data_IF_229327756625
#
_entry.id   IF_229327756625
#
_cell.length_a   1.000
_cell.length_b   1.000
_cell.length_c   1.000
_cell.angle_alpha   90.00
_cell.angle_beta   90.00
_cell.angle_gamma   90.00
#
_symmetry.space_group_name_H-M   'P 1'
#
loop_
_entity.id
_entity.type
_entity.pdbx_description
1 polymer ?
#
# COMPACT_ATOMS: atom_id res chain seq x y z
N UNK A 1 -24.26 30.98 -20.99
CA UNK A 1 -23.15 31.27 -22.53
C UNK A 1 -21.93 31.64 -21.98
N UNK A 2 -20.83 31.43 -21.33
CA UNK A 2 -19.76 31.59 -21.12
C UNK A 2 -19.45 31.57 -22.83
N UNK A 3 -19.03 32.40 -23.62
CA UNK A 3 -18.24 32.43 -24.89
C UNK A 3 -17.11 31.85 -24.84
N UNK A 4 -16.46 31.14 -24.76
CA UNK A 4 -15.36 30.52 -24.97
C UNK A 4 -14.43 31.28 -26.17
N UNK A 5 -13.72 32.28 -25.99
CA UNK A 5 -13.06 33.38 -27.07
C UNK A 5 -11.97 32.58 -26.83
N UNK A 6 -11.29 31.58 -27.84
CA UNK A 6 -9.70 31.13 -27.55
C UNK A 6 -9.32 30.24 -29.37
N UNK A 7 -8.05 30.28 -29.68
CA UNK A 7 -8.34 29.67 -30.85
C UNK A 7 -8.42 28.13 -30.74
N UNK A 8 -9.21 27.26 -30.02
CA UNK A 8 -9.53 26.08 -30.60
C UNK A 8 -10.90 26.28 -30.70
N UNK A 9 -11.84 27.22 -30.93
CA UNK A 9 -13.07 27.62 -31.26
C UNK A 9 -13.15 28.07 -33.22
N UNK A 10 -11.87 29.10 -33.21
CA UNK A 10 -11.31 29.02 -34.12
C UNK A 10 -10.88 27.67 -35.02
N UNK A 11 -9.94 26.93 -34.23
CA UNK A 11 -9.74 25.53 -35.20
C UNK A 11 -10.83 24.65 -35.48
N UNK A 12 -11.79 24.60 -34.33
CA UNK A 12 -13.17 24.15 -34.95
C UNK A 12 -13.81 24.10 -36.07
N UNK A 13 -14.17 25.90 -35.88
CA UNK A 13 -14.60 25.95 -36.98
C UNK A 13 -13.81 25.68 -38.07
N UNK A 14 -12.72 26.43 -38.51
CA UNK A 14 -12.23 25.69 -39.43
C UNK A 14 -11.89 23.94 -39.63
N UNK A 15 -11.93 23.41 -39.05
CA UNK A 15 -12.72 21.77 -39.02
C UNK A 15 -14.10 21.91 -39.32
N UNK A 16 -14.99 22.19 -39.33
CA UNK A 16 -16.37 22.09 -39.91
C UNK A 16 -16.73 21.48 -38.59
N UNK A 17 -16.51 21.56 -37.32
CA UNK A 17 -17.30 21.45 -35.88
C UNK A 17 -16.24 20.62 -35.75
N UNK A 18 -16.63 19.30 -34.53
CA UNK A 18 -16.09 18.68 -33.93
C UNK A 18 -14.84 17.70 -34.49
N UNK A 19 -13.56 17.92 -33.92
CA UNK A 19 -12.26 17.29 -34.43
C UNK A 19 -11.61 16.91 -33.59
N UNK A 20 -11.02 15.70 -33.98
CA UNK A 20 -9.83 14.93 -32.98
C UNK A 20 -8.51 15.60 -32.79
N UNK A 21 -8.33 17.13 -33.78
CA UNK A 21 -7.48 17.66 -33.09
C UNK A 21 -7.95 19.29 -33.15
N UNK A 22 -7.62 19.66 -31.36
CA UNK A 22 -8.07 21.09 -30.69
C UNK A 22 -9.86 21.22 -31.60
N UNK A 23 -10.34 20.28 -30.96
CA UNK A 23 -12.36 20.04 -31.27
C UNK A 23 -12.82 19.43 -30.27
N UNK A 24 -12.23 18.39 -29.25
CA UNK A 24 -12.83 17.32 -28.10
C UNK A 24 -13.15 18.45 -27.06
N UNK A 25 -14.80 18.65 -26.77
CA UNK A 25 -15.45 19.46 -25.45
C UNK A 25 -15.74 18.26 -24.10
N UNK A 26 -15.57 18.12 -22.97
CA UNK A 26 -15.32 16.95 -22.09
C UNK A 26 -15.65 17.58 -21.29
N UNK A 27 -15.54 16.33 -19.87
CA UNK A 27 -15.84 16.94 -18.70
C UNK A 27 -15.06 15.78 -17.84
N UNK A 28 -14.74 15.90 -16.28
CA UNK A 28 -13.55 15.19 -15.82
C UNK A 28 -14.22 13.82 -15.80
N UNK A 29 -15.49 13.59 -15.62
CA UNK A 29 -16.07 12.14 -15.52
C UNK A 29 -16.03 11.29 -16.40
N UNK A 30 -16.52 12.07 -18.18
CA UNK A 30 -16.43 11.44 -19.34
C UNK A 30 -15.24 10.87 -19.23
N UNK A 31 -13.62 12.16 -19.04
CA UNK A 31 -12.40 11.65 -18.97
C UNK A 31 -11.74 10.32 -18.36
N UNK A 32 -12.82 10.57 -17.13
CA UNK A 32 -12.12 9.46 -16.39
C UNK A 32 -12.29 7.73 -16.62
N UNK A 33 -13.59 7.87 -17.13
CA UNK A 33 -14.22 6.61 -18.51
C UNK A 33 -13.23 5.90 -19.14
N UNK A 34 -12.50 7.13 -19.97
CA UNK A 34 -12.05 7.14 -20.80
C UNK A 34 -10.55 6.57 -20.35
N UNK A 35 -10.05 7.10 -19.88
CA UNK A 35 -8.94 6.29 -18.60
C UNK A 35 -8.89 5.04 -18.00
N UNK A 36 -10.31 4.51 -17.66
CA UNK A 36 -10.49 3.54 -16.52
C UNK A 36 -10.56 2.54 -18.10
N UNK A 37 -11.00 2.84 -19.61
CA UNK A 37 -11.07 1.90 -19.82
C UNK A 37 -9.66 1.11 -20.66
N UNK A 38 -8.95 2.73 -20.31
CA UNK A 38 -7.51 2.31 -20.99
C UNK A 38 -6.68 1.61 -20.31
N UNK A 39 -6.73 1.66 -19.14
CA UNK A 39 -6.08 0.83 -17.53
C UNK A 39 -6.62 -0.30 -17.74
N UNK A 40 -8.26 -0.92 -18.26
CA UNK A 40 -8.74 -2.35 -18.37
C UNK A 40 -8.21 -2.94 -19.53
N UNK A 41 -7.29 -1.92 -20.49
CA UNK A 41 -7.22 -3.32 -21.11
C UNK A 41 -8.15 -2.89 -22.64
N UNK A 42 -8.86 -1.73 -22.71
CA UNK A 42 -9.87 -0.97 -23.95
C UNK A 42 -11.37 -1.40 -23.22
N UNK A 43 -11.62 -1.97 -21.95
CA UNK A 43 -12.93 -1.95 -21.72
C UNK A 43 -13.03 -1.22 -20.55
N UNK A 44 -14.42 -0.78 -20.86
CA UNK A 44 -15.03 -0.44 -19.44
C UNK A 44 -16.76 -0.58 -19.63
N UNK A 45 -17.14 -1.40 -17.91
CA UNK A 45 -18.66 -1.76 -18.11
C UNK A 45 -19.05 -2.59 -18.81
N UNK A 46 -18.39 -3.43 -19.39
CA UNK A 46 -19.22 -4.50 -20.94
C UNK A 46 -18.28 -4.05 -21.70
N UNK A 47 -18.08 -2.77 -21.89
CA UNK A 47 -18.69 -2.06 -23.16
C UNK A 47 -16.56 -1.56 -23.85
N UNK A 48 -16.16 -2.89 -24.76
CA UNK A 48 -15.28 -2.74 -25.35
C UNK A 48 -14.90 -1.51 -26.88
N UNK A 49 -13.75 -1.03 -26.02
CA UNK A 49 -13.63 0.28 -27.03
C UNK A 49 -12.35 0.16 -28.32
N UNK A 50 -11.48 -0.67 -27.71
CA UNK A 50 -9.80 -1.33 -27.67
C UNK A 50 -10.02 -2.81 -27.70
N UNK A 51 -9.28 -3.80 -28.36
CA UNK A 51 -8.38 -4.37 -28.10
C UNK A 51 -7.31 -4.62 -26.71
N UNK A 52 -6.92 -5.48 -26.19
CA UNK A 52 -5.80 -5.24 -24.95
C UNK A 52 -4.64 -4.77 -25.43
N UNK A 53 -4.46 -5.54 -26.95
CA UNK A 53 -3.07 -5.50 -28.16
C UNK A 53 -3.25 -4.07 -28.54
N UNK A 54 -4.35 -3.12 -28.85
CA UNK A 54 -4.83 -1.82 -29.21
C UNK A 54 -4.16 -1.14 -28.07
N UNK A 55 -4.95 -1.25 -27.25
CA UNK A 55 -4.00 -0.33 -25.82
C UNK A 55 -2.58 -0.43 -25.92
N UNK A 56 -2.22 -1.54 -25.76
CA UNK A 56 -0.52 -1.75 -25.75
C UNK A 56 -0.12 -1.29 -26.79
N UNK A 57 -0.62 -1.38 -27.98
CA UNK A 57 0.30 -0.52 -29.02
C UNK A 57 -0.18 0.99 -29.36
N UNK A 58 -1.18 1.49 -28.37
CA UNK A 58 -1.16 3.32 -28.59
C UNK A 58 -0.48 3.20 -27.33
N UNK A 59 0.32 2.81 -26.10
CA UNK A 59 1.46 3.13 -25.48
C UNK A 59 2.75 2.78 -25.36
N UNK A 60 2.98 2.06 -26.19
CA UNK A 60 4.18 1.33 -26.81
C UNK A 60 5.04 2.65 -27.77
N UNK A 61 6.13 2.85 -27.35
CA UNK A 61 7.06 3.80 -28.46
C UNK A 61 7.57 3.51 -29.48
N UNK A 62 6.61 3.54 -30.89
CA UNK A 62 7.30 3.25 -32.18
C UNK A 62 8.83 2.70 -32.33
N UNK A 63 9.49 1.63 -32.95
CA UNK A 63 10.91 1.82 -32.99
C UNK A 63 11.62 2.84 -33.93
N UNK A 64 10.34 3.69 -35.32
CA UNK A 64 10.61 4.58 -36.05
C UNK A 64 10.76 5.80 -35.38
N UNK A 65 10.06 5.57 -33.99
CA UNK A 65 9.75 7.10 -33.87
C UNK A 65 10.48 6.76 -31.91
N UNK A 66 11.52 5.98 -31.91
CA UNK A 66 12.16 5.73 -30.81
C UNK A 66 12.68 7.29 -30.03
N UNK A 67 13.48 8.05 -30.88
CA UNK A 67 14.10 9.33 -30.65
C UNK A 67 13.03 10.71 -30.11
N UNK A 68 12.26 10.11 -30.83
CA UNK A 68 10.57 11.23 -30.47
C UNK A 68 10.27 11.30 -28.83
N UNK A 69 10.40 9.82 -28.58
CA UNK A 69 9.56 9.11 -27.39
C UNK A 69 8.05 9.07 -27.71
N UNK A 70 7.67 9.48 -28.53
CA UNK A 70 6.05 9.51 -29.06
C UNK A 70 5.30 8.06 -29.37
N UNK A 71 4.50 7.93 -28.91
CA UNK A 71 3.42 6.76 -29.21
C UNK A 71 2.44 7.09 -29.92
N UNK A 72 1.47 6.17 -29.95
CA UNK A 72 0.45 6.58 -31.19
C UNK A 72 -1.08 6.97 -30.21
N UNK A 73 -0.72 8.92 -30.18
CA UNK A 73 -2.00 9.67 -29.93
C UNK A 73 -1.21 10.44 -28.58
N UNK A 74 -0.18 9.82 -27.76
CA UNK A 74 0.30 9.90 -26.50
C UNK A 74 1.68 10.09 -26.54
N UNK A 75 2.12 11.17 -25.15
CA UNK A 75 3.49 11.37 -24.90
C UNK A 75 3.94 10.53 -23.94
N UNK A 76 5.10 9.67 -24.12
CA UNK A 76 5.68 8.87 -23.35
C UNK A 76 7.19 9.45 -22.80
N UNK A 77 7.76 9.36 -21.97
CA UNK A 77 9.15 10.02 -21.57
C UNK A 77 9.75 11.01 -22.55
N UNK A 78 9.07 11.91 -23.34
CA UNK A 78 9.95 12.95 -24.25
C UNK A 78 10.03 14.34 -23.63
N UNK A 79 10.69 14.97 -24.19
CA UNK A 79 11.21 16.66 -23.72
C UNK A 79 9.77 17.53 -23.37
N UNK A 80 8.56 17.03 -24.21
CA UNK A 80 7.27 17.51 -23.67
C UNK A 80 6.49 16.75 -22.71
N UNK A 81 7.21 15.50 -22.10
CA UNK A 81 6.58 14.61 -21.39
C UNK A 81 6.87 15.21 -19.71
N UNK A 82 7.74 16.54 -19.84
CA UNK A 82 7.82 17.32 -18.40
C UNK A 82 6.86 17.57 -17.73
N UNK A 83 5.65 17.41 -18.26
CA UNK A 83 4.14 17.79 -17.51
C UNK A 83 3.76 16.67 -16.53
N UNK A 84 4.12 15.55 -16.95
CA UNK A 84 4.22 14.30 -15.98
C UNK A 84 4.74 13.97 -14.39
N UNK A 85 5.57 15.08 -14.00
CA UNK A 85 6.88 15.15 -12.97
C UNK A 85 7.62 14.12 -13.29
N UNK A 86 8.56 14.12 -11.84
CA UNK A 86 9.71 13.29 -11.67
C UNK A 86 9.59 11.82 -11.03
N UNK A 87 8.27 11.50 -10.36
CA UNK A 87 7.71 10.32 -9.88
C UNK A 87 7.09 9.32 -9.97
N UNK A 88 6.57 9.61 -11.27
CA UNK A 88 5.68 8.75 -12.11
C UNK A 88 6.53 7.40 -12.67
N UNK A 89 6.45 6.30 -13.02
CA UNK A 89 7.01 5.48 -13.49
C UNK A 89 7.36 5.40 -15.12
N UNK A 90 8.18 4.66 -15.63
CA UNK A 90 8.25 4.73 -16.90
C UNK A 90 7.54 3.99 -18.00
N UNK A 91 6.43 3.47 -17.58
CA UNK A 91 4.99 2.92 -18.15
C UNK A 91 4.15 4.12 -18.25
N UNK A 92 4.47 5.09 -17.66
CA UNK A 92 3.16 6.59 -17.87
C UNK A 92 3.53 7.25 -19.19
N UNK A 93 1.89 7.47 -19.09
CA UNK A 93 1.85 8.27 -21.07
C UNK A 93 0.76 9.14 -20.58
N UNK A 94 0.84 10.14 -21.64
CA UNK A 94 -0.10 10.84 -21.09
C UNK A 94 0.05 12.17 -22.27
N UNK A 95 -0.68 13.24 -22.52
CA UNK A 95 -1.01 14.44 -23.11
C UNK A 95 -1.23 15.69 -22.86
N UNK A 96 -1.58 16.75 -23.20
CA UNK A 96 -1.20 17.79 -22.88
C UNK A 96 -1.88 18.84 -23.68
N UNK A 97 -3.45 19.81 -23.41
CA UNK A 97 -3.98 20.71 -24.58
C UNK A 97 -3.53 21.74 -24.57
N UNK A 98 -3.67 22.92 -25.51
CA UNK A 98 -2.93 24.27 -25.29
C UNK A 98 -3.28 25.15 -24.48
N UNK A 99 -4.86 24.76 -24.42
CA UNK A 99 -5.71 25.50 -23.00
C UNK A 99 -4.90 25.49 -21.86
N UNK A 100 -4.52 24.60 -21.86
CA UNK A 100 -3.63 23.80 -20.36
C UNK A 100 -4.03 22.82 -19.47
N UNK A 101 -5.35 22.19 -20.43
CA UNK A 101 -5.28 20.55 -19.84
C UNK A 101 -4.09 19.76 -20.27
N UNK A 102 -4.76 18.66 -19.40
CA UNK A 102 -3.66 17.69 -19.01
C UNK A 102 -4.17 16.20 -18.73
N UNK A 103 -4.26 14.92 -18.58
CA UNK A 103 -4.26 14.04 -19.20
C UNK A 103 -2.96 12.86 -18.33
N UNK A 104 -2.90 12.48 -17.47
CA UNK A 104 -1.66 11.48 -17.31
C UNK A 104 -2.44 9.93 -16.68
N UNK A 105 -1.69 8.74 -17.27
CA UNK A 105 -2.22 7.48 -16.86
C UNK A 105 -0.80 6.67 -16.82
N UNK A 106 -0.79 6.05 -15.50
CA UNK A 106 -0.11 5.33 -14.68
C UNK A 106 -0.50 3.71 -14.55
N UNK A 107 -0.03 2.92 -15.58
CA UNK A 107 -0.76 1.87 -15.52
C UNK A 107 -0.01 0.75 -14.50
N UNK A 108 0.83 1.21 -14.06
CA UNK A 108 1.59 0.55 -13.00
C UNK A 108 0.65 0.23 -11.51
N UNK A 109 0.14 1.46 -11.52
CA UNK A 109 -0.90 1.86 -10.02
C UNK A 109 -2.00 2.21 -10.19
N UNK A 110 -2.38 1.85 -11.74
CA UNK A 110 -4.17 1.71 -12.25
C UNK A 110 -4.54 3.44 -12.03
N UNK A 111 -3.28 4.99 -11.87
CA UNK A 111 -4.45 5.68 -11.47
C UNK A 111 -3.94 6.69 -13.20
N UNK A 112 -4.65 7.41 -12.82
CA UNK A 112 -5.34 8.80 -13.49
C UNK A 112 -4.99 10.00 -12.87
N UNK A 113 -4.43 11.11 -13.47
CA UNK A 113 -4.84 12.53 -13.47
C UNK A 113 -4.95 13.21 -14.45
N UNK A 114 -5.98 14.02 -13.93
CA UNK A 114 -6.81 14.58 -15.38
C UNK A 114 -7.09 16.10 -14.75
N UNK A 115 -6.31 17.11 -15.47
CA UNK A 115 -6.27 18.53 -15.24
C UNK A 115 -6.90 19.16 -15.94
N UNK A 116 -8.52 19.59 -16.12
CA UNK A 116 -8.70 20.44 -16.72
C UNK A 116 -8.61 22.36 -16.14
N UNK A 117 -7.80 23.12 -16.84
CA UNK A 117 -7.85 24.04 -16.63
C UNK A 117 -8.00 24.99 -17.86
N UNK A 118 -8.27 26.72 -17.39
CA UNK A 118 -8.25 27.68 -18.47
C UNK A 118 -7.42 28.01 -18.95
N UNK A 119 -5.61 28.00 -19.30
CA UNK A 119 -4.77 29.18 -19.12
C UNK A 119 -4.49 30.27 -20.54
N UNK A 120 -5.70 30.23 -21.23
CA UNK A 120 -5.65 31.09 -22.23
C UNK A 120 -6.92 32.37 -22.27
N UNK A 121 -7.24 32.43 -21.26
CA UNK A 121 -8.43 33.34 -21.02
C UNK A 121 -8.10 34.08 -19.53
N UNK A 122 -8.30 35.19 -19.35
CA UNK A 122 -8.31 36.33 -20.35
C UNK A 122 -7.45 36.64 -21.47
N UNK A 123 -6.32 36.45 -21.11
CA UNK A 123 -4.49 36.40 -21.67
C UNK A 123 -3.80 35.20 -21.89
N UNK A 124 -3.62 34.85 -22.94
CA UNK A 124 -2.55 33.67 -23.28
C UNK A 124 -1.18 33.85 -23.33
N UNK A 125 -0.51 33.42 -23.28
CA UNK A 125 1.01 32.81 -22.66
C UNK A 125 1.26 32.59 -21.18
N UNK A 126 0.65 32.14 -20.68
CA UNK A 126 0.86 31.27 -19.15
C UNK A 126 1.35 29.98 -20.03
N UNK A 127 2.73 29.90 -19.02
CA UNK A 127 2.86 28.67 -19.33
C UNK A 127 2.37 27.54 -18.02
N UNK A 128 1.76 26.34 -17.92
CA UNK A 128 1.42 25.50 -17.29
C UNK A 128 1.93 24.42 -17.04
N UNK A 129 3.34 24.25 -17.41
CA UNK A 129 3.85 23.29 -17.54
C UNK A 129 4.25 22.89 -16.00
N UNK A 130 4.68 23.91 -15.20
CA UNK A 130 4.96 23.80 -13.95
C UNK A 130 3.88 23.25 -12.97
N UNK A 131 2.72 23.94 -13.03
CA UNK A 131 1.51 23.35 -11.89
C UNK A 131 1.25 22.19 -12.29
N UNK A 132 1.12 21.52 -13.89
CA UNK A 132 1.08 20.16 -14.31
C UNK A 132 1.90 19.34 -13.92
N UNK A 133 3.42 19.29 -13.47
CA UNK A 133 4.00 18.74 -13.05
C UNK A 133 4.60 18.57 -12.00
N UNK A 134 4.24 19.68 -10.88
CA UNK A 134 3.95 19.92 -9.41
C UNK A 134 2.73 18.89 -9.29
N UNK A 135 1.48 19.14 -9.97
CA UNK A 135 0.57 18.09 -9.46
C UNK A 135 0.56 16.73 -9.41
N UNK A 136 1.07 16.43 -10.60
CA UNK A 136 1.55 15.04 -11.56
C UNK A 136 2.78 14.95 -9.58
N UNK A 137 3.35 15.56 -9.40
CA UNK A 137 4.23 14.73 -8.56
C UNK A 137 3.47 14.78 -6.85
N UNK A 138 2.80 16.05 -6.46
CA UNK A 138 1.92 15.50 -5.22
C UNK A 138 0.98 13.81 -5.76
N UNK A 139 0.58 13.66 -6.58
CA UNK A 139 -0.30 12.15 -6.64
C UNK A 139 0.63 11.68 -6.57
N UNK A 140 1.44 11.07 -7.65
CA UNK A 140 2.88 10.56 -7.84
C UNK A 140 2.86 9.80 -6.10
N UNK A 141 3.43 11.34 -5.64
CA UNK A 141 4.21 10.88 -4.16
C UNK A 141 3.26 10.68 -3.12
N UNK A 142 1.69 10.97 -3.67
CA UNK A 142 0.74 10.07 -2.65
C UNK A 142 0.46 8.45 -2.55
N UNK A 143 0.75 8.13 -3.99
CA UNK A 143 0.92 6.31 -4.46
C UNK A 143 2.12 5.85 -4.07
N UNK A 144 3.36 6.84 -4.87
CA UNK A 144 4.63 5.81 -4.49
C UNK A 144 5.06 6.70 -2.58
N UNK A 145 4.95 5.86 -1.46
CA UNK A 145 5.38 6.49 -0.59
C UNK A 145 6.62 6.64 -0.60
N UNK A 146 7.10 7.91 0.18
CA UNK A 146 8.68 7.96 0.50
C UNK A 146 8.66 6.69 1.04
N UNK A 147 10.37 5.90 0.22
CA UNK A 147 10.84 4.90 0.73
C UNK A 147 11.21 4.89 2.70
N UNK A 148 10.24 4.34 3.14
CA UNK A 148 10.39 4.12 4.65
C UNK A 148 11.72 4.07 5.05
N UNK A 149 12.05 4.64 6.11
CA UNK A 149 13.48 4.39 6.51
C UNK A 149 13.34 3.72 7.77
N UNK A 150 13.90 2.22 7.98
CA UNK A 150 14.04 1.88 9.01
C UNK A 150 15.09 1.96 9.80
N UNK A 151 14.98 0.87 10.90
CA UNK A 151 16.38 1.27 11.85
C UNK A 151 17.04 0.13 11.27
N UNK A 152 18.80 0.04 11.72
CA UNK A 152 19.60 -1.00 11.42
C UNK A 152 19.37 -1.93 11.52
N UNK A 153 18.72 -2.00 12.98
CA UNK A 153 18.35 -3.70 13.37
C UNK A 153 17.47 -3.86 12.43
N UNK A 154 16.37 -3.35 11.97
CA UNK A 154 14.97 -3.84 10.73
C UNK A 154 16.16 -3.81 9.52
N UNK A 155 17.35 -3.48 8.85
CA UNK A 155 17.90 -3.91 7.97
C UNK A 155 18.70 -4.85 7.91
N UNK A 156 19.44 -5.09 9.42
CA UNK A 156 20.21 -6.63 9.79
C UNK A 156 19.47 -7.69 9.69
N UNK A 157 18.36 -7.50 10.26
CA UNK A 157 17.18 -8.88 10.22
C UNK A 157 17.03 -8.82 9.23
N UNK A 158 16.47 -8.16 8.22
CA UNK A 158 15.70 -8.51 6.92
C UNK A 158 17.17 -9.01 5.66
N UNK A 159 18.41 -9.04 6.17
CA UNK A 159 19.45 -9.29 5.49
C UNK A 159 19.41 -10.65 6.02
N UNK A 160 19.97 -10.88 7.10
CA UNK A 160 19.75 -12.31 7.53
C UNK A 160 18.78 -13.29 7.03
N UNK A 161 17.08 -12.82 7.05
CA UNK A 161 16.29 -13.81 6.62
C UNK A 161 16.64 -13.71 5.34
N UNK A 162 17.41 -13.23 4.13
CA UNK A 162 17.87 -13.06 2.92
C UNK A 162 18.73 -14.45 2.76
N UNK A 163 19.93 -14.60 3.90
CA UNK A 163 20.40 -15.13 3.72
C UNK A 163 20.07 -16.94 4.60
N UNK A 164 19.03 -17.18 5.15
CA UNK A 164 18.06 -17.74 5.07
C UNK A 164 17.35 -18.81 4.22
N UNK A 165 17.77 -20.17 4.43
CA UNK A 165 16.98 -20.45 2.97
C UNK A 165 15.37 -20.44 3.06
N UNK A 166 14.82 -19.96 2.08
CA UNK A 166 13.77 -19.61 1.53
C UNK A 166 12.78 -20.08 2.00
N UNK A 167 11.63 -19.51 2.66
CA UNK A 167 10.04 -20.09 3.24
C UNK A 167 9.49 -21.12 2.04
N UNK A 168 9.05 -22.22 2.28
CA UNK A 168 8.66 -23.33 1.46
C UNK A 168 7.25 -23.42 1.96
N UNK A 169 6.09 -24.12 1.25
CA UNK A 169 4.97 -24.38 1.64
C UNK A 169 5.07 -26.03 2.78
N UNK A 170 5.81 -26.23 3.51
CA UNK A 170 6.20 -26.83 4.48
C UNK A 170 6.73 -26.06 5.67
N UNK A 171 6.70 -24.67 5.37
CA UNK A 171 6.81 -23.48 6.53
C UNK A 171 5.77 -23.31 7.45
N UNK A 172 5.79 -22.91 8.64
CA UNK A 172 5.06 -22.17 9.60
C UNK A 172 6.00 -20.84 9.74
N UNK A 173 4.95 -19.65 9.51
CA UNK A 173 6.05 -18.19 9.98
C UNK A 173 5.33 -17.66 10.48
N UNK A 174 5.84 -17.44 11.95
CA UNK A 174 5.59 -16.13 12.66
C UNK A 174 5.86 -15.02 12.47
N UNK A 175 5.04 -14.00 12.07
CA UNK A 175 5.86 -12.31 11.34
C UNK A 175 5.01 -11.29 12.40
N UNK A 176 5.76 -10.60 12.92
CA UNK A 176 5.65 -9.43 13.81
C UNK A 176 6.82 -8.92 14.35
N UNK A 177 6.44 -7.87 15.60
CA UNK A 177 7.63 -7.26 16.03
C UNK A 177 8.55 -7.71 16.68
N UNK A 178 8.73 -7.22 18.04
CA UNK A 178 9.83 -7.36 18.84
C UNK A 178 9.29 -8.20 19.65
N UNK A 179 8.27 -8.82 19.87
CA UNK A 179 7.28 -9.56 20.74
C UNK A 179 7.39 -11.23 20.14
N UNK A 180 7.19 -10.85 18.75
CA UNK A 180 7.31 -12.42 18.20
C UNK A 180 9.18 -12.45 17.62
N UNK A 181 9.68 -11.28 17.69
CA UNK A 181 11.22 -11.78 17.93
C UNK A 181 12.04 -12.16 18.97
N UNK A 182 11.31 -11.75 19.74
CA UNK A 182 11.35 -12.09 21.53
C UNK A 182 11.56 -13.58 21.56
N UNK A 183 10.63 -13.72 21.41
CA UNK A 183 10.05 -15.55 20.98
C UNK A 183 11.19 -16.54 20.76
N UNK A 184 11.97 -16.02 19.84
CA UNK A 184 13.41 -16.72 19.99
C UNK A 184 13.22 -17.81 18.81
N UNK A 185 14.12 -19.07 18.99
CA UNK A 185 12.94 -20.22 18.57
C UNK A 185 12.06 -20.81 18.79
N UNK A 186 11.09 -20.94 17.69
CA UNK A 186 9.61 -21.28 18.06
C UNK A 186 9.39 -22.78 17.83
N UNK A 187 10.63 -23.24 17.53
CA UNK A 187 10.39 -24.93 16.75
C UNK A 187 10.14 -25.68 18.39
N UNK A 188 11.43 -25.92 19.61
CA UNK A 188 11.31 -26.03 20.57
C UNK A 188 9.66 -25.81 21.37
N UNK A 189 9.65 -24.52 20.78
CA UNK A 189 8.53 -24.16 22.50
C UNK A 189 7.15 -24.36 21.46
N UNK A 190 6.87 -25.14 20.41
CA UNK A 190 5.64 -25.29 19.75
C UNK A 190 5.94 -26.93 19.19
N UNK A 191 7.22 -27.60 19.66
CA UNK A 191 6.95 -28.72 19.24
C UNK A 191 7.16 -29.03 17.54
N UNK A 192 7.33 -28.32 17.13
CA UNK A 192 7.43 -28.43 15.43
C UNK A 192 9.36 -28.58 15.13
N UNK A 193 9.53 -28.28 13.66
CA UNK A 193 10.98 -28.08 12.92
C UNK A 193 10.60 -27.41 12.20
N UNK A 194 9.84 -27.05 11.49
CA UNK A 194 9.78 -26.07 10.40
C UNK A 194 9.02 -24.65 10.55
N UNK A 195 9.43 -23.85 12.10
CA UNK A 195 8.64 -22.76 12.01
C UNK A 195 10.04 -21.57 11.69
N UNK A 196 9.34 -20.74 11.13
CA UNK A 196 10.41 -19.38 10.74
C UNK A 196 9.80 -18.09 11.72
N UNK A 197 10.97 -18.06 12.30
CA UNK A 197 10.59 -16.44 13.06
C UNK A 197 11.54 -15.21 11.93
N UNK A 198 9.91 -14.76 11.93
CA UNK A 198 10.22 -13.42 11.30
C UNK A 198 9.83 -12.04 11.60
N UNK A 199 10.15 -12.26 13.14
CA UNK A 199 9.80 -10.94 13.84
C UNK A 199 10.89 -9.89 13.63
N UNK A 200 10.84 -8.63 13.67
CA UNK A 200 12.02 -7.74 13.81
C UNK A 200 11.62 -6.56 15.09
N UNK A 201 12.30 -6.35 15.81
CA UNK A 201 12.26 -5.53 16.70
C UNK A 201 11.99 -3.88 16.32
N UNK A 202 10.88 -3.26 16.83
CA UNK A 202 10.77 -2.05 16.62
C UNK A 202 9.69 -1.92 15.26
N UNK A 203 9.84 -3.28 14.72
CA UNK A 203 8.76 -3.02 13.65
C UNK A 203 7.24 -2.24 13.47
N UNK A 204 6.77 -1.84 12.65
CA UNK A 204 5.28 -1.10 12.52
C UNK A 204 4.62 -2.11 11.34
N UNK A 205 3.41 -2.28 10.94
CA UNK A 205 2.84 -2.90 10.18
C UNK A 205 3.09 -2.86 8.65
N UNK A 206 3.55 -1.49 8.08
CA UNK A 206 3.97 -1.41 7.22
C UNK A 206 5.60 -1.80 7.02
N UNK A 207 6.03 -1.87 7.32
CA UNK A 207 7.51 -2.37 7.83
C UNK A 207 7.55 -3.88 7.49
N UNK A 208 6.38 -4.32 8.15
CA UNK A 208 5.96 -6.15 7.54
C UNK A 208 5.49 -6.14 6.15
N UNK A 209 4.59 -4.83 6.17
CA UNK A 209 4.08 -5.16 4.42
C UNK A 209 5.26 -5.10 3.51
N UNK A 210 6.16 -4.29 3.73
CA UNK A 210 7.63 -3.92 2.63
C UNK A 210 8.11 -5.24 2.85
N UNK A 211 8.47 -5.74 3.95
CA UNK A 211 9.04 -6.85 3.14
C UNK A 211 8.45 -8.69 3.14
N UNK A 212 6.70 -8.48 2.99
CA UNK A 212 6.17 -9.68 2.65
C UNK A 212 6.87 -10.61 1.79
N UNK A 213 7.26 -9.74 0.34
CA UNK A 213 8.33 -9.99 -0.78
C UNK A 213 9.09 -11.35 -0.17
N UNK A 214 9.87 -11.20 0.87
CA UNK A 214 10.64 -12.63 1.07
C UNK A 214 9.92 -13.70 1.82
N UNK A 215 8.74 -13.69 1.78
CA UNK A 215 7.51 -14.90 2.71
C UNK A 215 7.08 -15.86 1.49
N UNK A 216 5.73 -14.25 1.08
CA UNK A 216 4.48 -14.91 0.49
C UNK A 216 4.91 -15.96 -0.75
N UNK A 217 6.30 -15.60 -1.71
CA UNK A 217 6.54 -16.53 -2.91
C UNK A 217 7.03 -18.11 -2.58
N UNK A 218 7.09 -18.17 -1.68
CA UNK A 218 7.02 -20.06 -0.34
C UNK A 218 6.03 -20.14 -0.07
N UNK A 219 4.63 -19.60 -0.34
CA UNK A 219 3.50 -20.30 0.10
C UNK A 219 2.88 -21.10 1.14
N UNK A 220 3.96 -20.35 2.64
CA UNK A 220 3.90 -21.03 3.57
C UNK A 220 2.66 -21.75 3.93
N UNK A 221 2.69 -22.89 4.79
CA UNK A 221 1.18 -23.68 5.10
C UNK A 221 0.36 -23.01 6.17
N UNK A 222 1.48 -21.73 6.90
CA UNK A 222 0.28 -21.25 7.96
C UNK A 222 1.70 -19.95 8.03
N UNK A 223 0.69 -18.88 8.86
CA UNK A 223 1.38 -17.32 8.54
C UNK A 223 0.63 -16.98 9.94
N UNK A 224 1.02 -16.63 10.86
CA UNK A 224 0.37 -15.76 12.26
C UNK A 224 1.17 -14.64 12.20
N UNK A 225 0.37 -13.73 12.25
CA UNK A 225 0.40 -12.16 12.15
C UNK A 225 0.31 -11.76 13.21
N UNK A 226 1.15 -10.43 14.03
CA UNK A 226 0.70 -9.70 14.82
C UNK A 226 1.81 -8.75 14.89
N UNK A 227 0.72 -7.46 14.79
CA UNK A 227 1.60 -6.18 14.77
C UNK A 227 0.46 -4.84 15.14
N UNK A 228 1.18 -3.83 15.73
CA UNK A 228 0.34 -2.28 15.84
C UNK A 228 0.71 -1.78 17.10
N UNK A 229 1.14 -2.82 18.15
CA UNK A 229 1.94 -1.83 19.14
C UNK A 229 2.90 -0.86 18.79
N UNK A 230 3.81 -0.48 17.63
CA UNK A 230 5.10 0.27 17.46
C UNK A 230 4.00 1.52 16.75
N UNK A 231 2.96 0.81 16.28
CA UNK A 231 2.07 2.36 15.48
C UNK A 231 1.58 2.99 16.33
N UNK A 232 0.79 2.48 17.70
CA UNK A 232 0.52 3.34 18.37
C UNK A 232 1.66 3.90 19.50
N UNK A 233 2.46 3.82 19.28
CA UNK A 233 3.90 4.49 19.96
C UNK A 233 4.16 5.71 18.58
N UNK A 234 3.49 5.47 17.72
CA UNK A 234 3.79 6.94 16.86
C UNK A 234 3.09 7.32 16.59
N UNK A 235 1.79 7.18 17.73
CA UNK A 235 0.53 8.54 17.34
C UNK A 235 -0.02 8.20 16.22
N UNK A 236 -0.54 6.58 15.64
CA UNK A 236 -1.12 6.46 14.74
C UNK A 236 -2.83 6.09 15.76
N UNK A 237 -3.83 6.30 14.67
CA UNK A 237 -5.52 6.54 15.32
C UNK A 237 -5.58 4.72 14.90
N UNK A 238 -6.59 4.34 15.67
CA UNK A 238 -6.82 2.67 15.48
C UNK A 238 -7.36 2.44 14.52
N UNK A 239 -7.71 3.16 13.67
CA UNK A 239 -8.79 3.14 12.26
C UNK A 239 -7.37 3.03 11.14
N UNK A 240 -6.30 3.65 11.86
CA UNK A 240 -5.30 3.70 11.02
C UNK A 240 -4.14 2.71 10.61
N UNK A 241 -4.32 2.35 11.80
CA UNK A 241 -3.60 0.92 12.54
C UNK A 241 -4.47 -0.35 11.45
N UNK A 242 -5.40 -0.33 12.14
CA UNK A 242 -6.22 -1.57 10.83
C UNK A 242 -6.38 -1.51 9.85
N UNK A 243 -6.42 -0.02 9.27
CA UNK A 243 -6.04 -0.47 7.52
C UNK A 243 -4.73 -0.81 7.39
N UNK A 244 -3.94 -0.47 7.64
CA UNK A 244 -2.31 -1.01 6.91
C UNK A 244 -2.60 -2.70 7.25
N UNK A 245 -3.08 -2.78 8.16
CA UNK A 245 -3.43 -4.41 9.15
C UNK A 245 -4.16 -5.08 7.64
N UNK A 246 -5.77 -4.54 7.68
CA UNK A 246 -6.40 -5.10 6.37
C UNK A 246 -5.45 -4.91 5.01
N UNK A 247 -4.68 -4.09 4.55
CA UNK A 247 -3.95 -3.58 3.58
C UNK A 247 -2.97 -5.11 3.19
N UNK A 248 -2.07 -5.55 4.57
CA UNK A 248 -1.01 -6.60 4.90
C UNK A 248 -2.25 -8.12 4.65
N UNK A 249 -3.00 -8.33 5.34
CA UNK A 249 -3.81 -9.22 5.23
C UNK A 249 -4.44 -9.68 3.55
N UNK A 250 -4.59 -8.46 2.85
CA UNK A 250 -5.17 -8.73 1.28
C UNK A 250 -3.91 -9.25 0.47
N UNK A 251 -3.13 -8.61 1.02
CA UNK A 251 -1.42 -8.77 0.32
C UNK A 251 -1.17 -10.30 0.37
N UNK A 252 -1.56 -10.44 1.57
CA UNK A 252 -0.87 -11.97 1.79
C UNK A 252 -2.09 -12.54 1.35
N UNK A 253 -3.42 -12.75 1.17
CA UNK A 253 -4.63 -13.63 0.84
C UNK A 253 -4.38 -13.62 -1.16
N UNK A 254 -3.66 -12.03 -1.64
CA UNK A 254 -3.47 -12.19 -3.03
C UNK A 254 -2.82 -12.99 -3.56
N UNK A 255 -1.46 -13.25 -3.00
CA UNK A 255 -0.30 -13.20 -2.99
C UNK A 255 -0.09 -14.71 -2.81
N UNK A 256 -0.26 -15.50 -1.77
CA UNK A 256 -0.55 -16.42 -1.19
C UNK A 256 -2.02 -17.08 -0.55
N UNK A 257 -2.38 -17.34 -1.80
CA UNK A 257 -3.52 -17.54 -1.47
C UNK A 257 -4.13 -18.90 -0.52
N UNK A 258 -2.98 -20.12 -0.90
CA UNK A 258 -3.28 -21.52 -0.15
C UNK A 258 -2.59 -21.22 1.57
N UNK A 259 -2.42 -19.93 1.73
CA UNK A 259 -1.56 -19.85 3.00
C UNK A 259 -2.79 -19.49 4.20
N UNK A 260 -2.86 -20.94 5.18
CA UNK A 260 -3.63 -20.38 6.20
C UNK A 260 -3.24 -19.31 7.25
N UNK A 261 -4.29 -18.12 6.98
CA UNK A 261 -3.39 -17.04 7.97
C UNK A 261 -4.40 -16.98 9.02
N UNK A 262 -3.35 -16.62 10.23
CA UNK A 262 -3.76 -16.46 11.68
C UNK A 262 -3.50 -15.06 11.92
N UNK A 263 -4.25 -14.33 12.22
CA UNK A 263 -4.44 -12.61 12.80
C UNK A 263 -4.82 -12.77 14.37
N UNK A 264 -3.40 -12.52 15.10
CA UNK A 264 -3.87 -12.54 16.81
C UNK A 264 -4.13 -10.74 16.85
N UNK A 265 -4.71 -11.05 17.95
CA UNK A 265 -4.97 -9.74 18.72
C UNK A 265 -3.61 -8.59 18.95
N UNK A 266 -3.18 -7.88 19.17
CA UNK A 266 -2.02 -6.68 19.98
C UNK A 266 -2.34 -7.42 21.33
N UNK A 267 -1.69 -7.73 22.22
CA UNK A 267 -1.00 -7.98 23.79
C UNK A 267 -1.76 -6.40 24.06
N UNK A 268 -1.60 -6.25 25.65
CA UNK A 268 -1.83 -5.70 26.45
C UNK A 268 -0.66 -4.76 26.61
N UNK A 269 0.06 -3.50 27.45
CA UNK A 269 1.13 -3.42 28.08
C UNK A 269 0.28 -2.41 28.66
N UNK A 270 1.74 -1.75 29.76
CA UNK A 270 1.34 -1.87 31.21
C UNK A 270 2.30 -0.29 31.28
N UNK A 271 1.90 0.63 31.05
CA UNK A 271 2.53 2.23 31.25
C UNK A 271 3.24 2.43 32.53
N UNK A 272 2.46 1.76 33.69
CA UNK A 272 3.00 2.38 34.77
C UNK A 272 4.66 2.11 35.18
N UNK A 273 5.32 0.81 34.61
CA UNK A 273 6.56 0.58 34.07
C UNK A 273 7.70 2.33 33.40
N UNK A 274 6.71 2.69 33.42
CA UNK A 274 7.39 4.36 32.73
C UNK A 274 8.72 4.30 31.47
N UNK A 275 8.60 2.89 31.32
CA UNK A 275 9.76 2.60 30.58
C UNK A 275 9.64 3.44 28.99
N UNK A 276 8.38 2.90 28.51
CA UNK A 276 7.69 3.58 26.68
C UNK A 276 6.55 5.01 26.72
N UNK A 277 7.65 5.62 27.38
CA UNK A 277 6.94 6.76 27.27
C UNK A 277 5.95 6.88 26.44
N UNK A 278 5.93 7.17 24.73
CA UNK A 278 5.24 7.58 24.11
C UNK A 278 4.02 6.11 24.09
N UNK A 279 3.73 5.78 24.52
CA UNK A 279 2.90 4.30 24.94
C UNK A 279 1.97 4.99 26.27
N UNK A 280 2.05 5.94 26.69
CA UNK A 280 1.18 6.71 28.15
C UNK A 280 0.25 7.12 27.79
N UNK A 281 -0.89 6.50 28.16
CA UNK A 281 -2.37 7.26 28.20
C UNK A 281 -3.04 6.53 26.95
N UNK A 282 -2.58 5.05 26.03
CA UNK A 282 -3.16 4.53 25.49
C UNK A 282 -3.04 3.10 25.69
N UNK A 283 -3.55 2.84 26.63
CA UNK A 283 -3.95 1.39 27.13
C UNK A 283 -5.04 0.86 26.42
N UNK A 284 -6.32 1.67 26.49
CA UNK A 284 -7.57 1.72 25.65
C UNK A 284 -7.33 1.72 24.34
N UNK A 285 -6.72 2.15 23.44
CA UNK A 285 -6.67 1.86 22.36
C UNK A 285 -6.56 0.26 21.89
N UNK A 286 -5.35 -0.39 22.52
CA UNK A 286 -5.32 -1.65 22.68
C UNK A 286 -6.45 -2.61 22.25
N UNK A 287 -7.88 -2.48 23.02
CA UNK A 287 -9.07 -3.50 23.03
C UNK A 287 -9.80 -2.79 21.61
N UNK A 288 -9.84 -1.13 21.66
CA UNK A 288 -10.65 -1.05 20.23
C UNK A 288 -9.57 -1.48 19.15
N UNK A 289 -8.65 -1.18 18.96
CA UNK A 289 -7.82 -1.87 17.54
C UNK A 289 -8.59 -3.78 17.63
N UNK A 290 -8.06 -4.35 18.79
CA UNK A 290 -8.53 -5.69 18.38
C UNK A 290 -9.85 -5.92 18.30
N UNK A 291 -11.20 -5.17 18.61
CA UNK A 291 -12.41 -5.76 18.26
C UNK A 291 -12.64 -4.93 16.90
N UNK A 292 -11.73 -4.25 16.03
CA UNK A 292 -11.71 -4.19 14.81
C UNK A 292 -11.02 -4.98 14.21
N UNK A 293 -9.76 -5.51 14.71
CA UNK A 293 -9.30 -7.32 13.94
C UNK A 293 -10.03 -7.83 14.17
N UNK A 294 -10.65 -7.87 15.20
CA UNK A 294 -11.65 -9.23 15.12
C UNK A 294 -12.71 -9.26 13.69
N UNK A 295 -13.57 -8.29 13.27
CA UNK A 295 -14.25 -7.83 12.30
C UNK A 295 -13.87 -8.01 11.41
N UNK A 296 -12.59 -7.52 11.40
CA UNK A 296 -11.60 -7.46 9.92
C UNK A 296 -11.53 -9.26 9.79
N UNK A 297 -10.86 -9.99 10.75
CA UNK A 297 -10.47 -11.66 9.86
C UNK A 297 -11.91 -12.08 10.13
N UNK A 298 -13.11 -11.82 10.41
CA UNK A 298 -14.24 -12.31 9.95
C UNK A 298 -14.79 -12.30 8.28
N UNK A 299 -14.57 -10.49 8.10
CA UNK A 299 -14.95 -10.22 6.76
C UNK A 299 -14.03 -10.98 5.84
N UNK A 300 -12.98 -11.18 6.18
CA UNK A 300 -11.50 -12.02 5.62
C UNK A 300 -11.38 -13.50 5.58
N UNK A 301 -12.65 -14.21 6.15
CA UNK A 301 -12.70 -15.20 6.66
C UNK A 301 -11.29 -15.55 6.77
N UNK A 302 -10.89 -15.39 7.65
CA UNK A 302 -8.92 -15.81 8.12
C UNK A 302 -9.66 -16.00 9.70
N UNK A 303 -8.23 -16.97 10.63
CA UNK A 303 -8.95 -17.07 11.80
C UNK A 303 -8.26 -16.22 12.83
N UNK A 304 -9.04 -15.53 13.35
CA UNK A 304 -8.71 -14.48 15.04
C UNK A 304 -8.20 -14.95 15.89
N UNK A 305 -7.61 -14.87 16.64
CA UNK A 305 -6.69 -15.14 17.64
C UNK A 305 -6.57 -14.28 19.00
N UNK A 306 -7.57 -14.20 19.73
CA UNK A 306 -8.08 -13.31 21.06
C UNK A 306 -6.91 -13.86 22.06
N UNK A 307 -5.71 -13.48 22.05
CA UNK A 307 -4.76 -13.17 23.13
C UNK A 307 -4.43 -12.20 24.30
N UNK A 308 -5.14 -11.36 23.48
CA UNK A 308 -5.25 -9.66 25.09
C UNK A 308 -6.22 -10.25 26.13
N UNK A 309 -7.15 -11.17 26.40
CA UNK A 309 -7.69 -11.85 27.71
C UNK A 309 -6.93 -12.43 28.36
N UNK A 310 -5.75 -13.08 28.06
CA UNK A 310 -5.06 -14.16 28.43
C UNK A 310 -3.95 -13.10 29.60
N UNK A 311 -3.53 -12.10 28.62
CA UNK A 311 -2.32 -11.19 29.31
C UNK A 311 -2.95 -9.93 29.86
N UNK A 312 -4.32 -9.67 30.28
CA UNK A 312 -5.39 -8.04 30.76
C UNK A 312 -5.16 -8.83 32.20
N UNK A 313 -4.29 -7.96 32.98
CA UNK A 313 -4.57 -7.95 34.55
C UNK A 313 -6.26 -7.44 34.65
N UNK A 314 -6.41 -8.49 35.62
CA UNK A 314 -8.22 -8.38 35.78
C UNK A 314 -8.91 -6.80 36.16
N UNK A 315 -10.13 -6.38 35.18
CA UNK A 315 -10.50 -5.52 35.40
C UNK A 315 -9.35 -4.26 34.87
N UNK A 316 -8.49 -4.35 34.23
CA UNK A 316 -7.60 -3.43 33.63
C UNK A 316 -7.65 -3.94 32.22
N UNK A 317 -6.76 -2.51 31.25
CA UNK A 317 -6.59 -3.14 30.22
C UNK A 317 -5.00 -3.16 29.90
N UNK A 318 -4.28 -3.33 31.11
CA UNK A 318 -2.99 -3.55 31.12
C UNK A 318 -2.26 -4.78 30.95
N UNK A 319 -1.04 -4.87 30.76
CA UNK A 319 -0.54 -5.81 30.90
C UNK A 319 0.11 -6.53 32.17
N UNK A 320 -0.75 -8.05 32.70
CA UNK A 320 0.09 -8.87 33.89
C UNK A 320 1.71 -8.47 34.37
N UNK A 321 1.90 -8.30 35.24
CA UNK A 321 3.15 -7.21 35.96
C UNK A 321 4.14 -8.54 35.54
N UNK A 322 3.63 -9.85 36.49
CA UNK A 322 4.17 -10.92 36.34
C UNK A 322 4.27 -11.75 35.19
N UNK A 323 4.49 -11.46 33.85
CA UNK A 323 4.58 -11.95 32.57
C UNK A 323 5.55 -10.58 31.68
N UNK A 324 6.02 -9.98 32.22
CA UNK A 324 6.89 -8.51 31.50
C UNK A 324 7.93 -8.12 32.69
N UNK A 325 8.92 -7.85 32.28
CA UNK A 325 9.88 -6.68 33.53
C UNK A 325 10.00 -5.63 32.67
N UNK A 326 9.02 -5.01 31.68
CA UNK A 326 9.33 -3.75 31.25
C UNK A 326 8.05 -2.84 30.79
N UNK A 327 6.77 -3.69 30.87
CA UNK A 327 5.52 -3.09 30.66
C UNK A 327 4.96 -3.46 29.29
N UNK A 328 6.22 -3.98 28.59
CA UNK A 328 5.68 -4.08 26.85
C UNK A 328 6.26 -6.19 26.94
N UNK A 329 7.29 -5.68 26.76
CA UNK A 329 8.19 -7.64 26.50
C UNK A 329 7.55 -8.30 27.41
N UNK A 330 7.47 -9.67 26.56
CA UNK A 330 7.32 -11.10 27.53
C UNK A 330 8.38 -11.89 27.92
N UNK A 331 8.10 -11.84 29.74
CA UNK A 331 9.57 -13.38 30.06
C UNK A 331 8.95 -13.88 29.69
N UNK A 332 9.62 -15.44 30.34
CA UNK A 332 9.35 -16.81 29.66
C UNK A 332 8.32 -17.52 30.28
N UNK A 333 7.28 -16.57 31.40
CA UNK A 333 5.99 -17.13 31.66
C UNK A 333 4.92 -16.52 30.66
N UNK A 334 5.46 -15.19 30.19
CA UNK A 334 4.15 -14.76 29.45
C UNK A 334 4.68 -15.50 27.90
N UNK A 335 5.55 -16.17 27.72
CA UNK A 335 5.94 -16.90 26.22
C UNK A 335 5.24 -18.05 26.65
N UNK A 336 5.30 -18.71 27.53
CA UNK A 336 4.59 -20.16 27.79
C UNK A 336 2.80 -20.23 27.48
N UNK A 337 2.55 -18.96 27.93
CA UNK A 337 0.71 -18.33 28.10
C UNK A 337 0.61 -18.33 26.45
N UNK A 338 1.33 -17.45 25.63
CA UNK A 338 1.06 -17.78 24.34
C UNK A 338 1.84 -19.05 22.83
N UNK A 339 2.32 -19.57 23.47
CA UNK A 339 2.68 -20.92 23.26
C UNK A 339 1.42 -22.14 23.33
N UNK A 340 0.94 -21.36 24.51
CA UNK A 340 -0.32 -22.67 24.99
C UNK A 340 -1.31 -22.43 24.10
N UNK A 341 -1.68 -21.27 23.89
CA UNK A 341 -2.78 -20.67 22.76
C UNK A 341 -2.46 -20.87 21.56
N UNK A 342 -1.03 -20.55 20.68
CA UNK A 342 -0.98 -21.25 19.63
C UNK A 342 -1.03 -22.58 19.64
N UNK A 343 -0.67 -23.86 20.46
CA UNK A 343 -0.83 -25.00 20.20
C UNK A 343 -2.31 -25.75 19.54
N UNK A 344 -3.33 -25.23 19.33
CA UNK A 344 -4.28 -25.51 19.47
C UNK A 344 -4.13 -25.31 17.94
N UNK A 345 -3.85 -24.30 17.25
CA UNK A 345 -3.57 -24.07 15.21
C UNK A 345 -2.45 -24.55 14.89
N UNK A 346 -1.53 -25.33 15.91
CA UNK A 346 -0.56 -25.71 15.16
C UNK A 346 -0.71 -27.06 14.58
#
# INVERSE_FOLDING_TARGET
RLSLVGSEMCIRDRNGGISGNAGVFSCVEDIAVLCAALQNGGEWNGHRILSPLGVKAMRTVPRATATLGRTLGWDNFTAYASNNGDYFGPNTYGHTGYTGTSIIIDPDNDTSVILLVNAVHPEDGHSMVRLRSLIANVVAASIYPTPRIYTDHYYKRFLQFMDEPAITSKDIVMVGNSLTEGGGNWNPRLNKKNIRNRGIIGDEVMGIYDRLHQILPGHPEKLFLLAGVNDISHDLTADSIVSMIRMTVERIQRESPDTKLYLQSLLPFDESFGRYKKLTGKTDMVPEINAQLEVLAKDHKITFINLFPLFTEKGTNALRKELTSDGLHLNEEGYKIWVKALKKKM
#
